data_IF_492747002811
#
_entry.id   IF_492747002811
#
_cell.length_a   1.000
_cell.length_b   1.000
_cell.length_c   1.000
_cell.angle_alpha   90.00
_cell.angle_beta   90.00
_cell.angle_gamma   90.00
#
_symmetry.space_group_name_H-M   'P 1'
#
loop_
_entity.id
_entity.type
_entity.pdbx_description
1 polymer ?
#
# COMPACT_ATOMS: atom_id res chain seq x y z
N UNK A 1 9.93 3.06 6.47
CA UNK A 1 9.45 4.15 5.80
C UNK A 1 8.15 4.37 6.01
N UNK A 2 6.85 3.37 6.16
CA UNK A 2 5.29 3.45 5.97
C UNK A 2 5.33 3.79 7.37
N UNK A 3 6.12 3.30 8.38
CA UNK A 3 5.49 3.14 10.08
C UNK A 3 6.30 4.58 10.01
N UNK A 4 6.91 5.38 9.55
CA UNK A 4 7.43 6.29 10.07
C UNK A 4 6.49 7.71 9.72
N UNK A 5 5.82 7.12 8.55
CA UNK A 5 5.14 8.01 8.05
C UNK A 5 3.40 8.11 9.16
N UNK A 6 3.41 6.60 9.17
CA UNK A 6 2.00 6.47 9.95
C UNK A 6 2.58 7.10 11.60
N UNK A 7 3.60 6.57 12.29
CA UNK A 7 3.63 7.84 13.51
C UNK A 7 3.54 9.06 13.19
N UNK A 8 4.39 10.00 12.46
CA UNK A 8 3.83 11.21 12.10
C UNK A 8 2.54 11.61 12.37
N UNK A 9 1.36 10.37 11.48
CA UNK A 9 0.56 11.21 10.82
C UNK A 9 -0.45 11.04 11.50
N UNK A 10 -0.79 9.86 12.57
CA UNK A 10 -1.10 9.70 13.65
C UNK A 10 -0.84 9.69 15.33
N UNK A 11 0.31 10.13 15.72
CA UNK A 11 1.16 10.27 16.39
C UNK A 11 1.48 9.44 17.56
N UNK A 12 1.61 8.50 16.40
CA UNK A 12 1.81 6.54 17.77
C UNK A 12 2.76 6.68 18.56
N UNK A 13 2.91 6.54 19.32
CA UNK A 13 3.71 6.08 20.26
C UNK A 13 4.66 4.79 20.17
N UNK A 14 5.20 4.69 18.79
CA UNK A 14 5.96 3.72 18.28
C UNK A 14 7.53 4.13 18.07
N UNK A 15 8.05 3.54 18.77
CA UNK A 15 9.42 3.04 18.55
C UNK A 15 9.93 1.89 17.04
N UNK A 16 11.00 2.77 16.08
CA UNK A 16 10.95 2.27 15.26
C UNK A 16 12.70 1.37 14.70
N UNK A 17 12.17 0.00 14.66
CA UNK A 17 13.61 -0.32 14.74
C UNK A 17 13.41 -1.01 13.24
N UNK A 18 15.09 -0.53 12.86
CA UNK A 18 15.84 -0.82 11.70
C UNK A 18 16.51 -1.83 11.50
N UNK A 19 16.92 -1.84 10.19
CA UNK A 19 18.40 -2.85 10.11
C UNK A 19 17.84 -4.54 9.66
N UNK A 20 17.12 -4.64 9.61
CA UNK A 20 16.06 -6.24 8.96
C UNK A 20 16.50 -5.84 7.59
N UNK A 21 16.95 -7.38 7.35
CA UNK A 21 17.34 -7.46 5.55
C UNK A 21 15.75 -7.64 4.93
N UNK A 22 14.49 -8.07 5.40
CA UNK A 22 13.43 -7.88 4.87
C UNK A 22 12.49 -8.84 5.99
N UNK A 23 11.22 -9.34 5.89
CA UNK A 23 9.87 -9.16 6.36
C UNK A 23 10.16 -10.97 7.23
N UNK A 24 10.71 -12.05 6.40
CA UNK A 24 11.20 -12.85 7.24
C UNK A 24 11.78 -12.98 8.37
N UNK A 25 12.72 -11.91 8.61
CA UNK A 25 13.73 -11.91 9.63
C UNK A 25 12.67 -10.56 10.53
N UNK A 26 11.66 -9.91 10.52
CA UNK A 26 11.50 -8.96 11.04
C UNK A 26 10.12 -10.34 11.69
N UNK A 27 9.87 -10.98 10.81
CA UNK A 27 8.78 -11.99 11.84
C UNK A 27 9.10 -12.71 13.06
N UNK A 28 10.46 -13.62 12.71
CA UNK A 28 11.32 -14.13 13.81
C UNK A 28 11.76 -13.14 14.64
N UNK A 29 11.67 -11.61 14.61
CA UNK A 29 12.12 -10.84 15.77
C UNK A 29 10.52 -11.00 16.79
N UNK A 30 9.21 -10.97 15.26
CA UNK A 30 7.81 -10.60 16.80
C UNK A 30 7.98 -11.76 17.26
N UNK A 31 8.47 -12.77 16.97
CA UNK A 31 7.96 -14.10 17.71
C UNK A 31 8.97 -14.54 18.87
N UNK A 32 9.98 -13.50 18.56
CA UNK A 32 10.84 -13.43 20.11
C UNK A 32 10.46 -12.30 20.46
N UNK A 33 9.64 -11.70 20.59
CA UNK A 33 9.47 -10.28 21.46
C UNK A 33 10.16 -9.46 21.21
N UNK A 34 11.53 -9.34 20.39
CA UNK A 34 11.98 -8.44 19.79
C UNK A 34 11.61 -7.69 19.51
N UNK A 35 10.47 -7.37 18.19
CA UNK A 35 9.41 -6.01 18.44
C UNK A 35 8.04 -6.47 18.39
N UNK A 36 6.89 -5.62 18.60
CA UNK A 36 5.90 -5.87 18.72
C UNK A 36 5.26 -5.73 17.34
N UNK A 37 5.87 -5.52 16.35
CA UNK A 37 4.85 -5.97 14.89
C UNK A 37 5.39 -5.17 13.65
N UNK A 38 5.17 -5.20 13.01
CA UNK A 38 5.52 -4.85 11.86
C UNK A 38 4.47 -3.81 11.20
N UNK A 39 5.05 -3.07 9.99
CA UNK A 39 3.59 -2.20 8.93
C UNK A 39 4.73 -2.49 7.19
N UNK A 40 3.06 -2.58 6.41
CA UNK A 40 3.39 -2.30 5.21
C UNK A 40 3.39 -3.47 4.80
N UNK A 41 3.00 -4.80 4.92
CA UNK A 41 2.55 -6.07 4.39
C UNK A 41 1.08 -5.64 3.41
N UNK A 42 1.20 -6.85 2.44
CA UNK A 42 0.12 -6.67 1.67
C UNK A 42 -0.60 -7.63 2.21
N UNK A 43 -2.24 -7.91 2.59
CA UNK A 43 -2.87 -8.33 3.04
C UNK A 43 -2.91 -9.90 2.27
N UNK A 44 -2.81 -10.26 1.21
CA UNK A 44 -2.68 -11.11 0.42
C UNK A 44 -1.89 -11.95 0.91
N UNK A 45 -0.33 -11.50 0.89
CA UNK A 45 1.00 -12.16 1.52
C UNK A 45 0.92 -12.69 2.84
N UNK A 46 0.21 -11.62 3.78
CA UNK A 46 0.04 -11.68 5.25
C UNK A 46 -0.93 -12.73 5.66
N UNK A 47 -2.04 -13.21 4.88
CA UNK A 47 -2.97 -14.31 5.26
C UNK A 47 -2.53 -15.78 5.05
N UNK A 48 -1.51 -15.63 4.11
CA UNK A 48 -0.10 -17.10 4.21
C UNK A 48 0.63 -17.12 4.90
N UNK A 49 1.90 -16.05 5.03
CA UNK A 49 2.54 -15.93 6.04
C UNK A 49 3.04 -15.91 7.05
N UNK A 50 1.79 -15.30 7.94
CA UNK A 50 1.23 -15.36 9.09
C UNK A 50 0.12 -15.86 9.40
N UNK A 51 -0.66 -17.12 8.67
CA UNK A 51 -1.91 -17.73 8.71
C UNK A 51 -2.16 -18.44 9.89
N UNK A 52 -1.13 -19.40 10.82
CA UNK A 52 -1.00 -19.57 11.94
C UNK A 52 -1.14 -18.74 13.27
N UNK A 53 -0.51 -17.71 12.72
CA UNK A 53 -0.55 -16.60 14.26
C UNK A 53 -2.13 -15.77 14.17
N UNK A 54 -2.03 -15.51 13.01
CA UNK A 54 -3.43 -14.97 12.62
C UNK A 54 -4.72 -16.10 13.04
N UNK A 55 -4.81 -17.36 12.93
CA UNK A 55 -5.90 -18.36 13.37
C UNK A 55 -5.73 -18.37 14.87
N UNK A 56 -4.67 -18.35 15.37
CA UNK A 56 -4.38 -18.09 16.92
C UNK A 56 -4.63 -17.50 17.77
N UNK A 57 -4.54 -15.62 17.16
CA UNK A 57 -4.71 -14.50 17.82
C UNK A 57 -3.84 -14.17 18.29
N UNK A 58 -2.61 -15.01 17.93
CA UNK A 58 -1.01 -14.48 18.64
C UNK A 58 -0.98 -13.20 17.78
N UNK A 59 -1.15 -13.00 16.30
CA UNK A 59 -1.10 -12.03 16.10
C UNK A 59 -2.38 -10.92 14.98
N UNK A 60 -2.79 -9.44 15.18
CA UNK A 60 -3.66 -9.18 15.25
C UNK A 60 -3.12 -8.15 13.84
N UNK A 61 -4.02 -7.77 13.22
CA UNK A 61 -4.04 -6.78 12.17
C UNK A 61 -4.94 -5.73 12.97
N UNK A 62 -4.40 -4.75 12.98
CA UNK A 62 -4.95 -3.46 14.16
C UNK A 62 -4.94 -2.14 12.88
N UNK A 63 -4.52 -1.67 11.76
CA UNK A 63 -4.47 -0.79 10.82
C UNK A 63 -4.65 -1.14 9.51
N UNK A 64 -5.00 -0.89 9.07
CA UNK A 64 -4.76 -0.75 7.32
C UNK A 64 -4.51 0.79 6.74
N UNK A 65 -3.33 0.39 5.96
CA UNK A 65 -2.66 1.80 4.85
C UNK A 65 -3.90 2.06 3.90
N UNK A 66 -4.69 1.28 3.63
CA UNK A 66 -5.43 1.62 2.20
C UNK A 66 -5.80 2.75 2.37
N UNK A 67 -6.86 3.64 1.22
CA UNK A 67 -7.47 3.97 1.33
C UNK A 67 -8.79 3.99 1.85
N UNK A 68 -9.38 2.92 1.21
CA UNK A 68 -10.47 2.66 1.91
C UNK A 68 -10.58 1.20 2.31
N UNK A 69 -11.60 0.99 3.40
CA UNK A 69 -11.54 -0.74 4.21
C UNK A 69 -11.45 -2.05 3.07
N UNK A 70 -10.56 -2.81 3.46
CA UNK A 70 -10.44 -4.27 3.30
C UNK A 70 -11.95 -4.79 3.38
N UNK A 71 -12.12 -5.32 2.27
CA UNK A 71 -13.25 -6.12 2.29
C UNK A 71 -13.65 -7.18 3.43
N UNK A 72 -12.30 -7.76 3.29
CA UNK A 72 -11.96 -9.35 4.24
C UNK A 72 -11.61 -8.18 6.01
N UNK A 73 -11.64 -7.08 6.11
CA UNK A 73 -10.83 -6.37 7.64
C UNK A 73 -12.30 -5.47 7.90
N UNK A 74 -13.53 -5.64 7.93
CA UNK A 74 -14.43 -4.34 7.84
C UNK A 74 -13.92 -3.83 9.54
N UNK A 75 -13.89 -4.38 10.31
CA UNK A 75 -13.42 -3.93 11.35
C UNK A 75 -12.27 -2.99 12.18
N UNK A 76 -11.18 -3.37 11.17
CA UNK A 76 -9.83 -2.52 11.12
C UNK A 76 -10.16 -1.59 10.42
N UNK A 77 -9.68 -0.60 11.43
CA UNK A 77 -9.76 1.27 11.11
C UNK A 77 -8.65 1.07 10.06
N UNK A 78 -9.21 2.28 8.93
CA UNK A 78 -7.80 2.80 8.08
C UNK A 78 -7.00 3.88 8.55
N UNK A 79 -5.67 3.70 8.49
CA UNK A 79 -5.25 5.43 8.50
C UNK A 79 -5.48 6.50 8.62
N UNK A 80 -6.20 6.94 7.67
CA UNK A 80 -6.76 8.08 7.46
C UNK A 80 -8.22 8.35 7.67
N UNK A 81 -8.44 7.39 8.55
CA UNK A 81 -10.02 7.28 9.63
C UNK A 81 -9.40 7.61 11.33
N UNK A 82 -8.41 7.55 11.26
CA UNK A 82 -7.67 8.23 12.72
C UNK A 82 -6.86 9.17 12.00
N UNK A 83 -6.20 9.79 10.71
CA UNK A 83 -5.79 10.98 11.17
C UNK A 83 -6.72 12.03 11.48
N UNK A 84 -6.14 13.43 12.83
CA UNK A 84 -6.86 14.11 13.51
C UNK A 84 -6.62 15.01 12.63
N UNK A 85 -5.64 15.47 12.06
CA UNK A 85 -4.83 16.18 11.32
C UNK A 85 -5.01 16.90 10.04
N UNK A 86 -5.31 18.14 9.47
CA UNK A 86 -5.09 17.78 7.78
C UNK A 86 -3.65 17.67 6.97
N UNK A 87 -2.14 18.22 7.83
CA UNK A 87 -1.29 17.45 7.57
C UNK A 87 -0.94 16.24 7.31
N UNK A 88 -1.50 14.95 8.67
CA UNK A 88 -1.63 13.91 8.41
C UNK A 88 -2.27 13.19 7.41
N UNK A 89 -3.50 13.67 7.43
CA UNK A 89 -3.97 13.18 5.97
C UNK A 89 -3.21 13.30 4.40
N UNK A 90 -3.01 14.23 4.44
CA UNK A 90 -1.67 14.56 3.24
C UNK A 90 -0.74 13.98 3.24
N UNK A 91 -0.03 13.67 4.41
CA UNK A 91 1.03 12.86 4.44
C UNK A 91 0.80 11.19 4.16
N UNK A 92 -0.43 10.70 5.04
CA UNK A 92 -1.08 9.56 4.44
C UNK A 92 -1.44 9.60 2.72
N UNK A 93 -2.27 10.36 2.07
CA UNK A 93 -2.59 10.50 1.19
C UNK A 93 -1.10 10.51 0.10
N UNK A 94 -0.37 11.34 0.04
CA UNK A 94 1.15 10.97 -0.87
C UNK A 94 1.80 10.07 -0.50
N UNK A 95 1.86 10.01 0.88
CA UNK A 95 3.39 8.85 1.09
C UNK A 95 2.67 7.50 1.13
N UNK A 96 1.86 7.04 1.46
CA UNK A 96 1.16 6.20 1.30
C UNK A 96 0.27 4.97 0.20
N UNK A 97 -1.01 6.04 0.16
CA UNK A 97 -1.90 5.84 -1.07
C UNK A 97 -1.41 5.99 -2.22
N UNK A 98 -0.74 7.15 -2.46
CA UNK A 98 -0.80 7.47 -3.79
C UNK A 98 0.65 7.04 -4.76
N UNK A 99 2.02 6.53 -3.60
CA UNK A 99 2.59 6.10 -3.73
C UNK A 99 2.34 3.85 -4.12
N UNK A 100 1.37 3.82 -3.27
CA UNK A 100 0.88 2.60 -3.34
C UNK A 100 0.10 2.34 -4.35
N UNK A 101 -0.50 3.27 -5.25
CA UNK A 101 -1.34 3.25 -6.18
C UNK A 101 -0.35 3.23 -7.62
N UNK A 102 1.26 3.39 -7.67
CA UNK A 102 2.09 3.91 -8.67
C UNK A 102 3.10 2.06 -8.32
N UNK A 103 2.90 1.21 -7.40
CA UNK A 103 3.50 0.15 -7.33
C UNK A 103 4.53 -1.46 -8.36
N UNK A 104 3.15 -1.18 -8.98
CA UNK A 104 3.08 -2.14 -10.49
C UNK A 104 2.16 -1.08 -11.98
N UNK A 105 3.15 -0.60 -12.71
CA UNK A 105 2.93 0.24 -13.36
C UNK A 105 3.37 -0.13 -15.14
N UNK A 106 2.77 -0.45 -16.43
CA UNK A 106 3.06 -0.67 -17.40
C UNK A 106 2.94 0.66 -18.00
N UNK A 107 4.34 0.89 -17.95
CA UNK A 107 4.79 2.59 -19.23
C UNK A 107 5.13 2.11 -20.03
N UNK A 108 4.69 3.26 -21.64
CA UNK A 108 5.25 3.16 -22.57
C UNK A 108 6.37 4.42 -22.68
N UNK A 109 7.41 3.87 -23.53
CA UNK A 109 8.51 5.05 -23.71
C UNK A 109 7.53 6.52 -24.16
N UNK A 110 8.96 7.52 -24.15
CA UNK A 110 7.77 9.06 -24.30
C UNK A 110 7.78 9.05 -25.70
N UNK A 111 6.67 9.61 -26.11
CA UNK A 111 5.75 10.09 -27.80
C UNK A 111 5.30 8.80 -28.23
N UNK A 112 5.11 7.59 -27.90
CA UNK A 112 4.06 6.71 -27.94
C UNK A 112 2.93 6.95 -28.99
N UNK A 113 2.44 6.96 -30.26
CA UNK A 113 1.39 7.42 -30.61
C UNK A 113 0.17 6.84 -29.77
N UNK A 114 -1.03 7.83 -29.22
CA UNK A 114 -2.01 7.74 -28.54
C UNK A 114 -3.27 6.73 -28.68
N UNK A 115 -3.17 6.21 -29.52
CA UNK A 115 -4.06 5.33 -30.07
C UNK A 115 -3.22 4.04 -29.71
N UNK A 116 -2.04 3.97 -30.33
CA UNK A 116 -1.58 2.79 -29.27
C UNK A 116 -1.77 2.50 -27.83
N UNK A 117 -1.25 3.58 -27.12
CA UNK A 117 -1.62 3.35 -25.86
C UNK A 117 -3.10 3.31 -25.40
N UNK A 118 -4.44 4.12 -26.07
CA UNK A 118 -5.59 3.66 -25.47
C UNK A 118 -5.90 1.45 -26.07
N UNK A 119 -5.27 1.66 -27.08
CA UNK A 119 -5.77 -0.11 -27.63
C UNK A 119 -5.20 -1.13 -26.36
N UNK A 120 -3.49 -0.52 -25.80
CA UNK A 120 -3.51 -1.49 -24.31
C UNK A 120 -3.74 -0.77 -23.28
N UNK A 121 -4.27 0.19 -22.64
CA UNK A 121 -5.58 0.91 -21.85
C UNK A 121 -6.84 -0.18 -21.79
N UNK A 122 -7.31 -0.73 -22.87
CA UNK A 122 -8.60 -1.25 -23.30
C UNK A 122 -8.00 -3.08 -22.93
N UNK A 123 -7.11 -3.04 -23.39
CA UNK A 123 -6.45 -4.90 -23.44
C UNK A 123 -6.43 -5.16 -22.22
N UNK A 124 -4.99 -4.20 -21.12
CA UNK A 124 -5.14 -3.96 -19.81
C UNK A 124 -6.76 -4.50 -19.21
N UNK A 125 -7.57 -3.45 -18.71
CA UNK A 125 -8.61 -3.64 -18.41
C UNK A 125 -9.50 -4.85 -18.85
N UNK A 126 -9.28 -4.84 -19.86
CA UNK A 126 -10.65 -6.89 -20.36
C UNK A 126 -9.69 -7.73 -19.95
N UNK A 127 -8.20 -7.79 -19.89
CA UNK A 127 -7.87 -8.50 -19.49
C UNK A 127 -8.31 -9.40 -17.65
N UNK A 128 -8.15 -8.16 -16.94
CA UNK A 128 -8.54 -7.80 -15.61
C UNK A 128 -9.88 -8.13 -15.71
N UNK A 129 -11.08 -8.61 -16.26
CA UNK A 129 -12.21 -9.04 -16.38
C UNK A 129 -12.19 -10.55 -16.99
N UNK A 130 -11.37 -10.79 -17.51
CA UNK A 130 -11.42 -12.41 -18.14
C UNK A 130 -11.48 -13.27 -17.36
N UNK A 131 -12.39 -14.27 -17.63
CA UNK A 131 -13.16 -15.72 -16.42
C UNK A 131 -11.87 -16.59 -16.19
N UNK A 132 -10.58 -16.76 -17.10
CA UNK A 132 -9.71 -17.35 -16.92
C UNK A 132 -8.76 -17.04 -16.42
N UNK A 133 -8.64 -15.57 -16.76
CA UNK A 133 -7.24 -14.63 -16.08
C UNK A 133 -7.35 -14.52 -14.36
N UNK A 134 -9.32 -13.97 -14.11
CA UNK A 134 -9.51 -13.92 -12.77
C UNK A 134 -9.42 -15.37 -12.06
N UNK A 135 -9.63 -16.55 -12.43
CA UNK A 135 -9.67 -17.55 -12.08
C UNK A 135 -7.75 -18.14 -11.60
N UNK A 136 -7.24 -17.77 -12.27
CA UNK A 136 -5.70 -18.16 -12.24
C UNK A 136 -5.42 -17.11 -11.07
N UNK A 137 -5.78 -15.74 -11.16
CA UNK A 137 -4.89 -14.92 -10.38
C UNK A 137 -5.64 -15.41 -9.08
N UNK A 138 -7.00 -16.26 -8.60
CA UNK A 138 -7.62 -16.33 -7.54
C UNK A 138 -7.02 -17.88 -6.91
N UNK A 139 -6.69 -18.63 -7.94
CA UNK A 139 -6.08 -19.93 -7.26
C UNK A 139 -4.70 -20.17 -6.63
N UNK A 140 -3.46 -18.75 -7.73
CA UNK A 140 -2.62 -18.02 -6.75
C UNK A 140 -2.34 -17.31 -6.04
N UNK A 141 -3.55 -16.62 -5.43
CA UNK A 141 -3.73 -15.69 -4.31
C UNK A 141 -3.27 -14.87 -4.66
N UNK A 142 -3.54 -14.18 -5.83
CA UNK A 142 -3.48 -12.62 -6.05
C UNK A 142 -4.33 -11.82 -6.06
N UNK A 143 -4.21 -10.98 -5.52
CA UNK A 143 -5.01 -9.71 -5.41
C UNK A 143 -5.46 -9.20 -6.90
N UNK A 144 -6.37 -8.91 -7.29
CA UNK A 144 -6.61 -8.01 -8.33
C UNK A 144 -7.61 -6.25 -8.04
N UNK A 145 -6.50 -5.77 -8.25
CA UNK A 145 -6.84 -4.18 -7.90
C UNK A 145 -6.43 -2.64 -9.23
N UNK A 146 -6.92 -3.47 -9.97
CA UNK A 146 -6.69 -2.70 -11.40
C UNK A 146 -6.84 -1.39 -10.91
N UNK A 147 -6.06 -0.42 -11.86
CA UNK A 147 -6.63 1.29 -11.63
C UNK A 147 -6.01 1.14 -13.81
N UNK A 148 -7.12 2.20 -13.82
CA UNK A 148 -7.09 2.75 -14.72
C UNK A 148 -6.02 3.78 -15.68
N UNK A 149 -5.51 3.82 -16.56
CA UNK A 149 -4.43 4.84 -17.20
C UNK A 149 -4.27 5.74 -16.70
N UNK A 150 -5.91 6.27 -16.97
CA UNK A 150 -6.67 7.87 -16.98
C UNK A 150 -6.41 8.46 -15.40
N UNK A 151 -6.60 7.45 -14.30
CA UNK A 151 -6.59 7.77 -13.00
C UNK A 151 -4.91 7.31 -12.30
N UNK A 152 -4.28 6.36 -12.63
CA UNK A 152 -2.72 6.90 -12.94
C UNK A 152 -1.88 7.95 -12.92
N UNK A 153 -2.24 8.31 -14.59
CA UNK A 153 -1.52 9.35 -15.08
C UNK A 153 -2.34 10.58 -14.31
N UNK A 154 -3.13 10.93 -13.51
CA UNK A 154 -4.01 11.92 -12.99
C UNK A 154 -3.01 12.04 -11.21
N UNK A 155 -2.64 10.84 -10.60
CA UNK A 155 -2.37 10.51 -9.52
C UNK A 155 -0.65 11.11 -9.91
N UNK A 156 -0.08 10.85 -10.93
CA UNK A 156 1.35 10.80 -11.10
C UNK A 156 1.30 12.55 -11.53
N UNK A 157 0.43 12.90 -12.21
CA UNK A 157 0.40 14.48 -12.37
C UNK A 157 0.12 15.17 -10.82
N UNK A 158 -0.38 14.69 -10.11
CA UNK A 158 -0.38 14.86 -8.60
C UNK A 158 1.03 14.88 -7.78
N UNK A 159 1.99 14.57 -7.96
CA UNK A 159 2.97 14.64 -7.35
C UNK A 159 3.74 15.58 -7.43
N UNK A 160 3.61 16.33 -8.78
CA UNK A 160 4.25 17.69 -9.30
C UNK A 160 3.50 18.46 -8.76
N UNK A 161 2.51 18.47 -8.59
CA UNK A 161 1.70 19.25 -7.97
C UNK A 161 1.24 19.54 -6.53
N UNK A 162 2.37 18.79 -5.70
CA UNK A 162 1.74 18.55 -4.33
C UNK A 162 2.58 19.44 -3.52
N UNK A 163 1.73 19.95 -2.16
CA UNK A 163 2.14 20.81 -1.23
C UNK A 163 3.46 20.60 -0.96
N UNK A 164 4.55 21.45 -1.54
CA UNK A 164 5.54 21.65 -0.90
C UNK A 164 6.16 21.53 0.72
N UNK A 165 5.26 22.04 1.68
CA UNK A 165 5.07 21.70 2.94
C UNK A 165 5.24 20.37 3.18
N UNK A 166 4.39 19.54 2.36
CA UNK A 166 3.62 18.46 2.81
C UNK A 166 5.38 17.03 1.97
N UNK A 167 5.44 17.83 1.07
CA UNK A 167 7.19 16.92 0.00
C UNK A 167 8.51 17.15 0.84
N UNK A 168 8.39 18.28 2.03
CA UNK A 168 9.30 18.66 2.41
C UNK A 168 9.01 17.65 4.29
N UNK A 169 8.19 17.60 4.56
CA UNK A 169 7.91 16.50 5.90
C UNK A 169 7.96 15.87 5.26
N UNK A 170 7.28 14.23 4.38
CA UNK A 170 8.04 13.34 3.88
C UNK A 170 9.52 13.04 3.52
N UNK A 171 9.88 14.36 3.09
CA UNK A 171 11.83 14.29 2.79
C UNK A 171 12.60 13.83 4.39
N UNK A 172 11.85 14.72 5.04
CA UNK A 172 12.34 14.77 6.80
C UNK A 172 12.40 12.97 7.56
N UNK A 173 10.76 12.86 6.86
CA UNK A 173 10.15 11.34 7.71
C UNK A 173 11.45 10.08 6.90
N UNK A 174 11.62 10.25 6.22
CA UNK A 174 12.18 9.07 4.44
C UNK A 174 14.25 9.50 5.01
N UNK A 175 14.56 10.20 5.18
CA UNK A 175 15.89 10.33 5.68
C UNK A 175 16.55 9.26 6.54
#
# INVERSE_FOLDING_TARGET
DNVAILKEALGLPTQIVSGYKGTAEIRLAVAANEVSGICGLAWASTKVTWRKELESGDVKVVLQNAAAPHPELPDVPTAVSLAKTDMGKKLLQLGLHDVGAITYIYSFPPATPKDRVQIMRRAFQETMKDAEFVAEAKKGNFELTPVAGEVLERTINGFFKADPTVVNKLKELLK
#
